data_IF_248068817949
#
_entry.id   IF_248068817949
#
_cell.length_a   1.000
_cell.length_b   1.000
_cell.length_c   1.000
_cell.angle_alpha   90.00
_cell.angle_beta   90.00
_cell.angle_gamma   90.00
#
_symmetry.space_group_name_H-M   'P 1'
#
loop_
_entity.id
_entity.type
_entity.pdbx_description
1 polymer ?
#
# COMPACT_ATOMS: atom_id res chain seq x y z
N UNK A 1 -11.15 20.12 12.08
CA UNK A 1 -11.27 18.66 11.99
C UNK A 1 -12.74 19.15 11.34
N UNK A 2 -13.05 18.34 10.11
CA UNK A 2 -14.26 18.20 9.32
C UNK A 2 -14.74 17.53 10.37
N UNK A 3 -16.32 17.47 9.93
CA UNK A 3 -17.09 16.46 10.37
C UNK A 3 -18.33 16.06 9.33
N UNK A 4 -18.06 17.00 9.01
CA UNK A 4 -19.47 16.96 6.95
C UNK A 4 -18.81 17.16 6.24
N UNK A 5 -19.13 16.90 4.83
CA UNK A 5 -18.69 17.01 3.53
C UNK A 5 -18.75 18.03 3.18
N UNK A 6 -20.10 19.53 3.84
CA UNK A 6 -19.96 20.79 3.26
C UNK A 6 -18.30 21.42 4.41
N UNK A 7 -18.16 20.59 5.06
CA UNK A 7 -16.58 20.87 5.76
C UNK A 7 -15.42 20.94 4.60
N UNK A 8 -15.42 19.98 3.99
CA UNK A 8 -14.77 19.41 2.76
C UNK A 8 -14.94 20.09 1.70
N UNK A 9 -16.01 20.53 1.46
CA UNK A 9 -16.33 21.50 0.36
C UNK A 9 -16.07 23.01 0.63
N UNK A 10 -16.31 23.79 1.82
CA UNK A 10 -15.98 25.32 2.17
C UNK A 10 -14.46 24.93 2.60
N UNK A 11 -13.79 24.14 3.18
CA UNK A 11 -12.14 24.44 3.14
C UNK A 11 -11.93 24.10 1.70
N UNK A 12 -11.89 23.46 0.59
CA UNK A 12 -11.69 23.33 -1.13
C UNK A 12 -12.17 24.70 -1.53
N UNK A 13 -13.30 25.19 -1.04
CA UNK A 13 -13.30 26.91 -1.82
C UNK A 13 -12.89 27.70 -1.44
N UNK A 14 -12.35 28.07 -0.09
CA UNK A 14 -11.54 28.91 0.56
C UNK A 14 -10.31 28.83 0.03
N UNK A 15 -9.83 27.71 0.00
CA UNK A 15 -8.39 27.29 -0.32
C UNK A 15 -7.82 27.84 -1.69
N UNK A 16 -9.17 27.33 -3.05
CA UNK A 16 -9.10 27.95 -4.35
C UNK A 16 -9.07 29.41 -4.45
N UNK A 17 -10.17 30.15 -3.41
CA UNK A 17 -10.23 31.49 -3.93
C UNK A 17 -9.53 32.58 -2.96
N UNK A 18 -9.00 32.01 -2.08
CA UNK A 18 -7.70 32.62 -1.16
C UNK A 18 -5.86 32.39 -1.39
N UNK A 19 -6.25 31.50 -2.94
CA UNK A 19 -4.91 30.97 -3.15
C UNK A 19 -3.82 30.47 -1.89
N UNK A 20 -4.55 29.75 -1.16
CA UNK A 20 -3.91 29.07 -0.18
C UNK A 20 -3.32 27.63 -0.66
N UNK A 21 -2.57 27.09 0.23
CA UNK A 21 -2.09 25.57 -0.18
C UNK A 21 -2.92 24.87 0.45
N UNK A 22 -3.56 23.62 -0.17
CA UNK A 22 -4.82 22.88 0.61
C UNK A 22 -3.97 21.33 1.07
N UNK A 23 -3.74 20.78 1.98
CA UNK A 23 -3.46 19.44 2.08
C UNK A 23 -4.76 18.57 2.77
N UNK A 24 -5.50 17.61 2.29
CA UNK A 24 -6.05 16.30 2.72
C UNK A 24 -5.47 15.42 3.59
N UNK A 25 -5.65 15.73 4.81
CA UNK A 25 -5.45 14.17 5.92
C UNK A 25 -6.16 13.51 6.52
N UNK A 26 -6.21 12.04 6.59
CA UNK A 26 -6.78 11.10 7.64
C UNK A 26 -5.94 10.39 8.25
N UNK A 27 -4.97 9.79 8.80
CA UNK A 27 -4.81 9.04 9.52
C UNK A 27 -3.35 9.85 9.90
N UNK A 28 -2.45 10.38 8.90
CA UNK A 28 -1.05 10.95 8.60
C UNK A 28 -0.02 9.63 8.42
N UNK A 29 -0.08 8.58 8.47
CA UNK A 29 0.33 7.60 7.91
C UNK A 29 1.27 7.73 6.58
N UNK A 30 1.52 8.84 5.60
CA UNK A 30 2.07 9.13 4.22
C UNK A 30 3.24 8.83 4.74
N UNK A 31 4.37 8.03 4.52
CA UNK A 31 5.57 8.09 4.51
C UNK A 31 6.54 9.24 3.84
N UNK A 32 5.71 9.89 2.88
CA UNK A 32 6.16 10.61 1.92
C UNK A 32 5.81 12.14 2.35
N UNK A 33 5.71 11.60 3.76
CA UNK A 33 4.66 13.61 3.76
C UNK A 33 3.26 14.46 3.09
N UNK A 34 2.36 13.78 2.31
CA UNK A 34 1.88 14.67 1.19
C UNK A 34 0.68 14.52 1.79
N UNK A 35 0.39 14.00 3.22
CA UNK A 35 -0.46 14.71 4.32
C UNK A 35 -0.18 16.14 5.21
N UNK A 36 1.14 16.53 4.81
CA UNK A 36 1.57 17.95 5.54
C UNK A 36 1.99 18.58 4.70
N UNK A 37 2.03 20.18 5.06
CA UNK A 37 2.99 20.80 4.10
C UNK A 37 2.58 22.44 4.99
N UNK A 38 3.86 23.31 4.57
CA UNK A 38 4.24 24.63 5.29
C UNK A 38 2.77 25.58 4.88
N UNK A 39 2.53 26.38 5.74
CA UNK A 39 1.94 27.47 5.44
C UNK A 39 0.45 26.73 4.26
N UNK A 40 -0.18 25.75 4.94
CA UNK A 40 -1.28 24.87 4.19
C UNK A 40 -2.33 24.90 5.04
N UNK A 41 -3.71 25.34 4.45
CA UNK A 41 -5.19 24.91 5.68
C UNK A 41 -4.82 23.30 5.14
N UNK A 42 -5.02 22.27 6.32
CA UNK A 42 -5.52 21.07 6.46
C UNK A 42 -6.84 21.00 6.37
N UNK A 43 -7.53 20.08 6.03
CA UNK A 43 -8.74 19.48 5.63
C UNK A 43 -8.52 17.89 6.81
N UNK A 44 -8.75 17.75 7.92
CA UNK A 44 -8.25 16.66 8.20
C UNK A 44 -9.70 16.03 8.76
N UNK A 45 -9.81 14.75 7.61
CA UNK A 45 -11.03 13.94 8.06
C UNK A 45 -11.08 12.86 8.82
N UNK A 46 -10.23 12.54 9.56
CA UNK A 46 -10.19 11.53 10.39
C UNK A 46 -11.26 11.96 11.87
N UNK A 47 -12.31 12.91 11.35
CA UNK A 47 -13.22 12.88 12.11
C UNK A 47 -14.83 11.78 11.72
N UNK A 48 -14.72 11.63 10.37
CA UNK A 48 -15.67 10.82 9.41
C UNK A 48 -15.52 9.24 9.72
N UNK A 49 -16.40 8.99 10.76
CA UNK A 49 -16.32 7.24 10.94
C UNK A 49 -17.48 6.44 10.72
N UNK A 50 -18.60 6.74 10.38
CA UNK A 50 -19.56 6.23 9.80
C UNK A 50 -19.24 5.12 8.89
N UNK A 51 -19.95 3.76 8.93
CA UNK A 51 -19.82 2.53 8.30
C UNK A 51 -21.07 1.83 8.16
N UNK A 52 -21.35 1.99 7.02
CA UNK A 52 -22.90 0.97 6.59
C UNK A 52 -22.92 -0.15 5.86
N UNK A 53 -23.56 -1.44 6.45
CA UNK A 53 -22.82 -2.62 5.46
C UNK A 53 -24.60 -2.71 4.77
N UNK A 54 -24.75 -2.94 3.88
CA UNK A 54 -25.85 -2.84 2.74
C UNK A 54 -25.72 -4.43 2.34
N UNK A 55 -26.63 -5.11 2.16
CA UNK A 55 -27.38 -6.67 1.34
C UNK A 55 -27.77 -5.89 -0.29
N UNK A 56 -27.35 -6.25 -0.80
CA UNK A 56 -27.38 -5.70 -2.03
C UNK A 56 -27.71 -7.05 -2.95
N UNK A 57 -29.08 -7.72 -3.20
CA UNK A 57 -28.85 -8.20 -4.39
C UNK A 57 -28.85 -7.99 -5.94
N UNK A 58 -29.04 -6.27 -5.77
CA UNK A 58 -29.04 -5.34 -6.81
C UNK A 58 -27.88 -5.54 -8.02
N UNK A 59 -27.32 -6.39 -8.00
CA UNK A 59 -26.47 -6.70 -8.88
C UNK A 59 -26.07 -8.04 -9.63
N UNK A 60 -26.98 -8.79 -9.73
CA UNK A 60 -26.52 -10.19 -9.63
C UNK A 60 -25.25 -10.59 -9.01
N UNK A 61 -24.26 -10.02 -7.58
CA UNK A 61 -23.68 -10.72 -6.64
C UNK A 61 -24.25 -10.60 -5.40
N UNK A 62 -24.03 -12.06 -5.28
CA UNK A 62 -24.86 -13.05 -3.90
C UNK A 62 -24.12 -12.69 -2.53
N UNK A 63 -22.85 -11.39 -3.00
CA UNK A 63 -22.07 -10.88 -1.96
C UNK A 63 -22.49 -9.60 -1.49
N UNK A 64 -22.06 -9.78 0.02
CA UNK A 64 -22.35 -8.35 0.86
C UNK A 64 -21.45 -7.20 0.14
N UNK A 65 -21.96 -6.06 0.52
CA UNK A 65 -20.99 -4.58 0.42
C UNK A 65 -21.30 -3.99 1.77
N UNK A 66 -20.08 -2.88 1.42
CA UNK A 66 -19.78 -2.22 2.73
C UNK A 66 -19.14 -0.88 2.41
N UNK A 67 -19.90 0.06 2.50
CA UNK A 67 -19.86 1.45 2.49
C UNK A 67 -19.48 2.01 3.70
N UNK A 68 -18.24 2.35 3.99
CA UNK A 68 -17.45 3.02 4.89
C UNK A 68 -17.35 4.42 4.44
N UNK A 69 -17.03 5.59 5.22
CA UNK A 69 -16.55 7.24 5.03
C UNK A 69 -15.17 6.92 4.94
N UNK A 70 -14.50 8.29 4.81
CA UNK A 70 -13.08 8.43 4.64
C UNK A 70 -12.63 7.76 5.98
N UNK A 71 -13.00 7.87 6.70
CA UNK A 71 -11.64 7.45 8.25
C UNK A 71 -11.32 6.47 8.80
N UNK A 72 -12.62 5.23 8.46
CA UNK A 72 -11.93 3.91 9.54
C UNK A 72 -10.96 3.07 9.21
N UNK A 73 -10.22 3.11 10.52
CA UNK A 73 -8.59 2.84 10.29
C UNK A 73 -9.80 0.73 10.33
N UNK A 74 -8.04 0.10 9.47
CA UNK A 74 -7.86 -0.90 8.96
C UNK A 74 -8.80 -2.09 9.60
N UNK A 75 -8.18 -2.41 11.27
CA UNK A 75 -8.87 -2.95 12.94
C UNK A 75 -10.06 -2.85 13.20
N UNK A 76 -10.33 -1.22 12.71
CA UNK A 76 -11.90 -0.88 13.08
C UNK A 76 -12.66 -1.28 12.43
N UNK A 77 -12.40 -1.00 10.95
CA UNK A 77 -13.04 -1.48 9.97
C UNK A 77 -13.66 -3.26 9.97
N UNK A 78 -12.37 -4.00 10.01
CA UNK A 78 -12.46 -5.72 10.26
C UNK A 78 -13.20 -5.55 11.16
N UNK A 79 -12.85 -5.55 12.46
CA UNK A 79 -14.08 -5.14 14.04
C UNK A 79 -15.42 -5.19 13.59
N UNK A 80 -15.58 -4.28 13.06
CA UNK A 80 -17.12 -4.32 12.40
C UNK A 80 -17.67 -4.99 11.32
N UNK A 81 -16.98 -5.37 10.46
CA UNK A 81 -17.19 -6.30 9.33
C UNK A 81 -17.44 -7.69 10.21
N UNK A 82 -16.76 -8.22 10.90
CA UNK A 82 -17.09 -9.36 11.91
C UNK A 82 -18.01 -9.36 12.86
N UNK A 83 -18.62 -8.12 13.37
CA UNK A 83 -19.99 -8.24 13.84
C UNK A 83 -20.44 -8.18 13.08
N UNK A 84 -21.00 -8.42 11.67
CA UNK A 84 -22.64 -8.60 10.87
C UNK A 84 -23.04 -9.99 10.69
N UNK A 85 -24.01 -10.10 10.70
CA UNK A 85 -24.71 -11.85 10.50
C UNK A 85 -25.68 -11.39 9.24
N UNK A 86 -24.60 -12.65 8.09
CA UNK A 86 -23.06 -13.16 8.31
C UNK A 86 -22.35 -12.20 8.11
N UNK A 87 -21.02 -13.03 9.03
CA UNK A 87 -20.14 -11.96 9.47
C UNK A 87 -19.19 -12.04 7.97
N UNK A 88 -18.35 -11.16 7.77
CA UNK A 88 -17.90 -10.49 6.46
C UNK A 88 -16.58 -9.96 6.87
N UNK A 89 -15.41 -10.05 5.81
CA UNK A 89 -14.65 -9.64 5.48
C UNK A 89 -13.92 -8.49 4.99
N UNK A 90 -13.68 -8.17 4.69
CA UNK A 90 -12.94 -6.65 4.03
C UNK A 90 -11.65 -6.76 3.56
N UNK A 91 -11.13 -6.26 2.27
CA UNK A 91 -9.70 -6.13 1.79
C UNK A 91 -8.78 -4.78 2.71
N UNK A 92 -8.17 -5.05 3.55
CA UNK A 92 -7.27 -4.34 4.12
C UNK A 92 -6.47 -4.36 4.40
N UNK A 93 -5.14 -2.96 4.60
CA UNK A 93 -3.31 -3.09 4.83
C UNK A 93 -3.49 -3.96 6.10
N UNK A 94 -2.11 -4.37 5.93
CA UNK A 94 -1.68 -4.95 7.36
C UNK A 94 -1.77 -4.31 8.59
N UNK A 95 -1.11 -3.13 8.53
CA UNK A 95 -1.08 -1.85 9.60
C UNK A 95 -2.73 -1.56 9.93
N UNK A 96 -2.72 -2.21 11.14
CA UNK A 96 -3.89 -1.83 11.73
C UNK A 96 -4.55 -0.39 11.97
N UNK A 97 -3.93 0.47 11.91
CA UNK A 97 -4.20 2.01 12.01
C UNK A 97 -3.97 2.89 10.58
N UNK A 98 -3.83 2.59 9.21
CA UNK A 98 -4.00 2.93 8.36
C UNK A 98 -5.33 2.73 7.95
N UNK A 99 -5.54 4.18 7.22
CA UNK A 99 -7.34 4.98 7.37
C UNK A 99 -7.25 4.33 6.01
N UNK A 100 -8.39 3.22 5.72
CA UNK A 100 -8.96 2.51 4.79
C UNK A 100 -9.16 3.32 3.32
N UNK A 101 -10.35 4.29 3.75
CA UNK A 101 -10.59 4.94 2.61
C UNK A 101 -10.06 6.71 2.55
N UNK A 102 -8.68 6.35 2.49
CA UNK A 102 -7.70 7.38 1.88
C UNK A 102 -6.85 7.04 0.85
N UNK A 103 -5.20 7.61 1.36
CA UNK A 103 -4.04 7.10 0.47
C UNK A 103 -4.13 5.42 0.11
N UNK A 104 -4.70 4.68 1.20
CA UNK A 104 -4.27 2.92 0.80
C UNK A 104 -4.97 2.63 -0.30
N UNK A 105 -6.25 3.31 -0.02
CA UNK A 105 -7.21 2.40 -1.09
C UNK A 105 -7.07 3.47 -2.68
N UNK A 106 -6.62 4.93 -2.25
CA UNK A 106 -6.43 5.62 -3.70
C UNK A 106 -4.86 5.03 -4.66
N UNK A 107 -3.86 4.78 -3.78
CA UNK A 107 -2.83 4.41 -4.30
C UNK A 107 -3.07 2.72 -4.76
N UNK A 108 -3.75 2.11 -4.36
CA UNK A 108 -3.58 0.50 -4.72
C UNK A 108 -4.29 -0.38 -3.61
N UNK A 109 -3.35 -0.26 -2.37
CA UNK A 109 -3.58 -1.47 -1.14
C UNK A 109 -3.14 -2.36 -1.31
N UNK A 110 -2.45 -2.99 -1.12
CA UNK A 110 -2.05 -4.31 -0.57
C UNK A 110 -2.61 -4.51 0.90
N UNK A 111 -2.32 -6.02 1.24
CA UNK A 111 -2.52 -6.60 2.35
C UNK A 111 -2.77 -8.19 2.36
N UNK A 112 -3.28 -8.75 3.63
CA UNK A 112 -3.58 -10.49 3.62
C UNK A 112 -4.23 -10.69 3.31
N UNK A 113 -5.47 -10.38 2.55
CA UNK A 113 -6.38 -10.82 1.56
C UNK A 113 -6.05 -10.36 0.48
N UNK A 114 -5.09 -9.52 -0.35
CA UNK A 114 -4.86 -9.22 -1.96
C UNK A 114 -4.51 -10.43 -2.72
N UNK A 115 -4.04 -11.33 -2.10
CA UNK A 115 -3.83 -12.28 -2.76
C UNK A 115 -4.91 -13.53 -3.00
N UNK A 116 -6.48 -13.13 -2.37
CA UNK A 116 -7.41 -13.85 -2.12
C UNK A 116 -8.47 -13.07 -3.21
N UNK A 117 -8.37 -11.54 -2.93
CA UNK A 117 -9.95 -10.96 -3.18
C UNK A 117 -9.43 -9.94 -4.16
N UNK A 118 -7.91 -9.23 -4.85
CA UNK A 118 -7.37 -8.52 -5.18
C UNK A 118 -6.72 -7.47 -4.09
N UNK A 119 -6.27 -6.04 -4.94
CA UNK A 119 -5.59 -5.33 -3.97
C UNK A 119 -7.05 -4.47 -3.62
N UNK A 120 -6.95 -3.33 -2.44
CA UNK A 120 -8.15 -2.65 -2.04
C UNK A 120 -8.61 -1.35 -3.09
N UNK A 121 -8.08 -1.35 -4.24
CA UNK A 121 -8.19 -0.65 -5.05
C UNK A 121 -9.34 -1.21 -6.17
N UNK A 122 -8.92 -2.34 -6.25
CA UNK A 122 -9.77 -3.14 -6.96
C UNK A 122 -11.53 -4.04 -6.42
N UNK A 123 -11.43 -3.48 -4.99
CA UNK A 123 -12.49 -3.44 -4.14
C UNK A 123 -13.70 -2.83 -4.47
N UNK A 124 -13.22 -1.43 -4.92
CA UNK A 124 -14.10 -0.06 -4.65
C UNK A 124 -15.11 -0.47 -5.87
N UNK A 125 -16.48 -0.14 -5.37
CA UNK A 125 -17.54 0.05 -6.74
C UNK A 125 -18.00 1.49 -6.86
N UNK A 126 -18.22 2.32 -5.84
CA UNK A 126 -18.16 3.80 -6.17
C UNK A 126 -17.92 4.51 -4.90
N UNK A 127 -17.15 5.83 -5.33
CA UNK A 127 -16.51 7.03 -4.62
C UNK A 127 -17.84 7.96 -3.86
N UNK A 128 -18.43 8.44 -3.11
CA UNK A 128 -18.56 10.07 -3.08
C UNK A 128 -17.29 10.82 -3.08
N UNK A 129 -17.16 12.07 -3.66
CA UNK A 129 -16.30 13.06 -3.38
C UNK A 129 -16.83 14.41 -3.98
N UNK A 130 -15.80 15.28 -3.33
CA UNK A 130 -15.26 16.87 -3.69
C UNK A 130 -14.83 17.27 -4.80
N UNK A 131 -15.11 17.87 -5.48
CA UNK A 131 -14.33 18.06 -6.80
C UNK A 131 -13.29 19.61 -6.63
N UNK A 132 -12.71 19.51 -7.62
CA UNK A 132 -11.76 20.96 -7.33
C UNK A 132 -12.48 21.95 -7.52
N UNK A 133 -13.32 21.82 -8.25
CA UNK A 133 -14.45 23.17 -8.72
C UNK A 133 -15.50 23.00 -7.35
N UNK A 134 -15.63 22.13 -6.29
CA UNK A 134 -16.20 22.12 -5.46
C UNK A 134 -17.63 21.30 -5.23
N UNK A 135 -18.01 20.65 -6.21
CA UNK A 135 -18.98 19.58 -6.68
C UNK A 135 -19.04 18.35 -5.75
N UNK A 136 -20.49 17.63 -5.66
CA UNK A 136 -20.42 16.53 -4.67
C UNK A 136 -20.98 15.86 -5.86
N UNK A 137 -20.12 14.83 -6.13
CA UNK A 137 -19.97 13.77 -7.27
C UNK A 137 -20.35 12.11 -6.15
N UNK A 138 -20.95 11.71 -6.41
CA UNK A 138 -21.11 10.05 -6.67
C UNK A 138 -20.42 9.87 -8.27
N UNK A 139 -19.31 8.54 -8.44
CA UNK A 139 -18.28 8.87 -9.00
C UNK A 139 -18.53 6.72 -8.83
N UNK A 140 -18.68 6.23 -9.96
CA UNK A 140 -18.54 4.79 -10.18
C UNK A 140 -18.28 4.35 -11.85
N UNK A 141 -18.78 3.22 -12.25
CA UNK A 141 -18.51 2.52 -13.63
C UNK A 141 -19.29 3.31 -14.48
N UNK A 142 -20.61 3.67 -13.79
CA UNK A 142 -21.44 4.33 -14.83
C UNK A 142 -21.72 5.87 -14.69
N UNK A 143 -21.59 6.61 -14.08
CA UNK A 143 -21.15 7.91 -13.40
C UNK A 143 -19.63 8.17 -13.42
N UNK A 144 -19.69 9.34 -14.42
CA UNK A 144 -17.97 9.56 -13.77
C UNK A 144 -16.96 8.73 -14.26
N UNK A 145 -17.07 7.63 -14.76
CA UNK A 145 -16.14 6.17 -15.15
C UNK A 145 -14.67 6.67 -14.67
N UNK A 146 -14.29 7.58 -16.09
CA UNK A 146 -12.95 8.38 -16.22
C UNK A 146 -12.04 8.59 -14.63
N UNK A 147 -12.86 9.52 -13.69
CA UNK A 147 -12.97 9.92 -12.51
C UNK A 147 -12.95 8.55 -11.90
N UNK A 148 -13.78 7.49 -11.83
CA UNK A 148 -14.02 6.54 -10.67
C UNK A 148 -12.78 6.00 -11.29
N UNK A 149 -12.01 5.54 -12.58
CA UNK A 149 -10.96 4.50 -12.80
C UNK A 149 -9.40 5.22 -11.96
N UNK A 150 -9.31 6.94 -11.84
CA UNK A 150 -8.71 7.77 -11.58
C UNK A 150 -8.11 7.57 -9.98
N UNK A 151 -9.09 7.03 -9.12
CA UNK A 151 -9.50 6.91 -8.43
C UNK A 151 -9.21 5.91 -7.61
N UNK A 152 -8.61 4.64 -8.45
CA UNK A 152 -8.71 3.03 -8.02
C UNK A 152 -7.19 3.25 -8.00
N UNK A 153 -6.28 3.86 -7.32
CA UNK A 153 -4.83 3.57 -8.29
C UNK A 153 -4.01 4.70 -8.81
N UNK A 154 -4.59 5.44 -9.01
CA UNK A 154 -4.17 6.84 -9.07
C UNK A 154 -3.56 7.85 -8.07
N UNK A 155 -3.44 7.21 -6.85
CA UNK A 155 -2.90 8.14 -5.87
C UNK A 155 -3.64 9.36 -5.18
N UNK A 156 -3.12 9.33 -3.84
CA UNK A 156 -3.84 10.29 -3.51
C UNK A 156 -3.59 11.57 -4.04
N UNK A 157 -5.07 12.83 -3.06
CA UNK A 157 -4.86 14.16 -3.57
C UNK A 157 -4.93 14.51 -4.76
N UNK A 158 -5.03 13.85 -5.99
CA UNK A 158 -4.96 14.51 -6.95
C UNK A 158 -6.17 14.83 -8.09
N UNK A 159 -7.21 13.99 -7.61
CA UNK A 159 -8.26 14.57 -8.78
C UNK A 159 -9.49 14.71 -8.04
N UNK A 160 -9.84 14.53 -6.59
CA UNK A 160 -10.97 14.87 -5.96
C UNK A 160 -10.32 14.60 -4.38
N UNK A 161 -11.45 15.32 -3.48
CA UNK A 161 -11.37 15.03 -1.69
C UNK A 161 -12.57 13.85 -1.89
N UNK A 162 -12.16 12.50 -1.26
CA UNK A 162 -13.01 11.77 -0.94
C UNK A 162 -13.98 12.25 0.84
N UNK A 163 -15.24 11.40 0.35
CA UNK A 163 -15.94 11.43 1.41
C UNK A 163 -16.10 10.19 2.06
N UNK A 164 -17.01 9.60 0.79
CA UNK A 164 -17.03 7.85 1.42
C UNK A 164 -16.80 7.18 0.40
N UNK A 165 -16.11 5.86 0.79
CA UNK A 165 -15.93 4.64 -0.67
C UNK A 165 -17.24 3.39 -0.06
N UNK A 166 -17.72 2.85 -1.19
CA UNK A 166 -18.35 1.60 -1.36
C UNK A 166 -17.73 0.89 -1.85
N UNK A 167 -17.33 -0.61 -1.42
CA UNK A 167 -16.46 -1.68 -1.71
C UNK A 167 -17.02 -2.74 -1.06
N UNK A 168 -16.77 -4.24 -2.00
CA UNK A 168 -17.12 -5.28 -2.30
C UNK A 168 -16.76 -6.28 -0.35
N UNK A 169 -17.80 -7.12 0.13
CA UNK A 169 -17.36 -7.41 0.79
C UNK A 169 -17.69 -9.02 1.11
N UNK A 170 -15.98 -9.69 1.55
CA UNK A 170 -16.71 -11.30 1.48
C UNK A 170 -16.96 -11.84 2.88
N UNK A 171 -17.82 -13.39 2.73
CA UNK A 171 -18.02 -14.36 3.57
C UNK A 171 -16.55 -14.43 4.28
N UNK A 172 -16.96 -14.29 5.87
CA UNK A 172 -15.82 -14.56 6.68
C UNK A 172 -15.11 -16.13 6.46
N UNK A 173 -13.69 -16.33 6.71
CA UNK A 173 -13.55 -17.74 6.47
C UNK A 173 -11.98 -18.41 7.45
N UNK A 174 -11.94 -19.36 7.52
CA UNK A 174 -11.52 -19.88 8.54
C UNK A 174 -9.83 -19.23 7.82
N UNK A 175 -8.73 -19.83 8.98
CA UNK A 175 -6.96 -19.01 8.20
C UNK A 175 -6.26 -19.77 8.60
N UNK A 176 -5.28 -20.00 8.56
CA UNK A 176 -3.64 -20.39 9.07
C UNK A 176 -2.64 -19.38 8.90
N UNK A 177 -2.03 -18.79 9.92
CA UNK A 177 -0.71 -18.13 10.20
C UNK A 177 0.67 -19.27 10.50
N UNK A 178 1.92 -18.77 9.79
CA UNK A 178 2.66 -19.30 10.74
C UNK A 178 4.18 -18.11 10.56
N UNK A 179 4.54 -18.46 11.91
CA UNK A 179 5.30 -17.29 12.41
C UNK A 179 7.24 -18.58 12.21
N UNK A 180 8.06 -17.43 11.75
CA UNK A 180 9.21 -18.05 11.43
C UNK A 180 10.71 -17.59 12.29
N UNK A 181 11.64 -17.74 12.97
CA UNK A 181 12.77 -16.85 12.82
C UNK A 181 14.05 -17.94 12.84
N UNK A 182 14.87 -17.29 12.42
CA UNK A 182 15.65 -18.23 12.14
C UNK A 182 16.60 -18.32 13.59
N UNK A 183 17.29 -19.98 13.94
CA UNK A 183 18.09 -19.21 15.12
C UNK A 183 19.69 -19.18 14.64
N UNK A 184 19.92 -18.21 13.74
CA UNK A 184 21.54 -18.34 13.48
C UNK A 184 21.55 -16.22 13.73
N UNK A 185 22.94 -16.34 13.89
CA UNK A 185 23.29 -14.51 13.97
C UNK A 185 24.77 -14.61 13.07
N UNK A 186 24.67 -15.66 12.30
CA UNK A 186 26.23 -15.53 10.97
C UNK A 186 25.71 -15.00 9.94
N UNK A 187 25.36 -13.80 9.26
CA UNK A 187 24.84 -13.19 8.40
C UNK A 187 24.59 -13.93 6.73
N UNK A 188 25.85 -14.35 6.59
CA UNK A 188 26.10 -15.36 5.26
C UNK A 188 24.69 -16.10 5.53
N UNK A 189 24.56 -17.05 7.02
CA UNK A 189 24.27 -17.62 6.98
C UNK A 189 22.41 -17.45 6.93
N UNK A 190 22.33 -16.56 7.53
CA UNK A 190 20.78 -15.91 7.54
C UNK A 190 20.47 -15.03 5.81
N UNK A 191 21.20 -14.56 4.80
CA UNK A 191 21.18 -14.64 3.54
C UNK A 191 20.82 -15.65 2.85
N UNK A 192 21.70 -16.63 3.39
CA UNK A 192 21.57 -17.88 2.53
C UNK A 192 19.62 -18.37 2.96
N UNK A 193 19.41 -18.56 3.81
CA UNK A 193 17.84 -18.86 4.18
C UNK A 193 17.24 -17.69 3.79
N UNK A 194 17.65 -16.47 3.35
CA UNK A 194 16.36 -15.38 3.01
C UNK A 194 16.22 -15.87 1.68
N UNK A 195 17.61 -16.41 0.64
CA UNK A 195 17.56 -16.20 -0.73
C UNK A 195 16.72 -17.70 -0.79
N UNK A 196 16.80 -18.55 0.07
CA UNK A 196 15.84 -19.93 -0.31
C UNK A 196 14.54 -19.23 -0.10
N UNK A 197 13.90 -18.99 1.14
CA UNK A 197 12.96 -17.31 1.61
C UNK A 197 12.30 -16.85 0.19
N UNK A 198 13.20 -15.68 -0.58
CA UNK A 198 12.31 -15.29 -1.52
C UNK A 198 12.45 -15.80 -2.57
N UNK A 199 13.07 -16.52 -2.98
CA UNK A 199 13.05 -17.30 -4.13
C UNK A 199 11.84 -17.99 -4.52
N UNK A 200 10.89 -18.78 -3.42
CA UNK A 200 10.19 -19.64 -3.68
C UNK A 200 8.84 -18.27 -3.68
N UNK A 201 8.79 -16.44 -3.57
CA UNK A 201 8.13 -16.17 -3.30
C UNK A 201 6.81 -16.16 -4.60
N UNK A 202 7.19 -16.25 -5.80
CA UNK A 202 6.02 -16.54 -6.99
C UNK A 202 5.22 -18.00 -6.11
N UNK A 203 5.32 -19.12 -5.68
CA UNK A 203 4.99 -20.40 -5.07
C UNK A 203 3.76 -19.89 -3.78
N UNK A 204 4.13 -19.00 -3.06
CA UNK A 204 3.63 -18.14 -2.20
C UNK A 204 2.16 -17.23 -2.56
N UNK A 205 2.08 -16.78 -3.84
CA UNK A 205 1.15 -15.77 -4.24
C UNK A 205 0.79 -16.83 -4.93
N UNK A 206 1.11 -18.05 -5.65
CA UNK A 206 0.26 -18.53 -6.48
C UNK A 206 -0.30 -19.94 -5.87
N UNK A 207 -0.43 -19.92 -4.34
CA UNK A 207 -1.55 -20.29 -3.70
C UNK A 207 -2.35 -19.50 -2.86
N UNK A 208 -2.39 -18.36 -3.27
CA UNK A 208 -2.98 -17.18 -2.10
C UNK A 208 -2.59 -17.11 -1.22
N UNK A 209 -1.39 -16.80 -0.77
CA UNK A 209 -0.61 -16.74 0.60
C UNK A 209 -0.34 -15.31 0.63
N UNK A 210 -0.19 -14.45 1.73
CA UNK A 210 0.32 -13.23 2.32
C UNK A 210 1.28 -13.38 3.05
N UNK A 211 3.03 -12.67 2.69
CA UNK A 211 3.67 -12.99 3.90
C UNK A 211 4.38 -11.75 4.27
N UNK A 212 4.08 -11.18 5.61
CA UNK A 212 5.36 -10.07 6.32
C UNK A 212 6.45 -10.40 6.85
N UNK A 213 7.75 -10.02 6.47
CA UNK A 213 8.84 -10.66 6.39
C UNK A 213 9.90 -9.21 6.98
N UNK A 214 10.54 -9.65 7.86
CA UNK A 214 11.65 -8.38 8.50
C UNK A 214 12.91 -8.86 8.28
N UNK A 215 13.76 -7.79 7.18
CA UNK A 215 15.17 -8.10 7.28
C UNK A 215 16.49 -7.28 7.86
N UNK A 216 16.74 -7.70 9.05
CA UNK A 216 17.89 -6.16 9.93
C UNK A 216 18.65 -6.86 10.50
N UNK A 217 20.04 -6.36 10.31
CA UNK A 217 21.22 -6.43 10.57
C UNK A 217 21.32 -8.05 10.87
N UNK A 218 21.53 -8.92 9.85
CA UNK A 218 21.14 -10.16 9.68
C UNK A 218 20.11 -10.79 10.39
N UNK A 219 19.52 -10.35 11.12
CA UNK A 219 18.78 -11.04 11.76
C UNK A 219 16.72 -11.32 10.55
N UNK A 220 16.56 -12.28 9.93
CA UNK A 220 15.34 -12.32 9.35
C UNK A 220 14.36 -13.22 10.05
N UNK A 221 13.00 -12.55 10.00
CA UNK A 221 11.49 -13.03 11.00
C UNK A 221 10.66 -12.60 9.84
N UNK A 222 9.86 -13.85 9.88
CA UNK A 222 8.56 -13.92 9.10
C UNK A 222 7.43 -14.18 10.34
N UNK A 223 6.35 -12.79 10.18
CA UNK A 223 5.69 -12.78 10.76
C UNK A 223 4.70 -11.86 10.38
N UNK A 224 4.00 -12.28 10.01
CA UNK A 224 3.55 -13.84 9.32
C UNK A 224 3.52 -14.02 8.37
N UNK A 225 3.55 -15.69 8.04
CA UNK A 225 2.81 -16.85 7.00
C UNK A 225 1.16 -16.66 6.77
N UNK A 226 0.65 -16.07 5.78
CA UNK A 226 -1.11 -16.06 5.77
C UNK A 226 -0.99 -16.70 4.86
N UNK A 227 -2.09 -17.84 5.33
CA UNK A 227 -3.63 -18.53 4.45
C UNK A 227 -4.70 -18.51 4.70
N UNK A 228 -5.54 -18.03 3.67
CA UNK A 228 -6.75 -17.95 4.38
C UNK A 228 -7.16 -18.94 3.37
N UNK A 229 -8.40 -19.53 4.18
CA UNK A 229 -9.06 -20.89 3.68
C UNK A 229 -8.26 -21.91 3.80
N UNK A 230 -7.12 -22.15 4.25
CA UNK A 230 -6.04 -23.57 4.75
C UNK A 230 -6.19 -23.66 6.37
N UNK A 231 -5.79 -25.52 6.07
CA UNK A 231 -5.77 -25.74 7.14
C UNK A 231 -4.51 -25.62 7.73
N UNK A 232 -3.90 -25.98 9.08
CA UNK A 232 -2.43 -26.29 9.33
C UNK A 232 -1.52 -27.38 8.01
N UNK A 233 -2.57 -28.06 7.94
CA UNK A 233 -2.10 -29.00 7.07
C UNK A 233 -1.73 -28.41 5.62
N UNK A 234 -2.46 -27.72 5.09
CA UNK A 234 -2.29 -27.53 3.84
C UNK A 234 -1.29 -25.72 4.09
N UNK A 235 -1.77 -25.30 4.85
CA UNK A 235 -0.31 -24.09 5.01
C UNK A 235 1.19 -24.73 4.80
N UNK A 236 1.20 -26.02 6.07
CA UNK A 236 2.99 -26.66 6.11
C UNK A 236 2.63 -27.33 4.76
N UNK A 237 1.83 -28.26 3.54
CA UNK A 237 2.28 -28.27 2.51
C UNK A 237 3.12 -27.13 2.03
N UNK A 238 2.09 -26.27 1.92
CA UNK A 238 2.92 -25.09 0.81
C UNK A 238 4.36 -24.39 0.67
N UNK A 239 4.73 -24.74 2.15
CA UNK A 239 5.81 -23.74 2.98
C UNK A 239 6.81 -25.02 3.05
N UNK A 240 6.61 -26.24 3.15
CA UNK A 240 7.83 -27.29 3.09
C UNK A 240 9.00 -27.38 2.49
N UNK A 241 8.76 -26.91 1.05
CA UNK A 241 10.04 -26.65 0.31
C UNK A 241 10.79 -25.68 0.77
N UNK A 242 10.67 -24.96 1.78
CA UNK A 242 11.36 -23.63 2.58
C UNK A 242 12.08 -24.79 3.61
N UNK A 243 11.30 -25.31 4.57
CA UNK A 243 11.61 -26.11 5.28
C UNK A 243 12.54 -27.11 5.26
N UNK A 244 12.52 -27.41 4.12
CA UNK A 244 13.54 -28.57 2.82
C UNK A 244 15.44 -27.78 2.79
N UNK A 245 14.77 -27.22 2.59
CA UNK A 245 16.02 -25.78 1.70
C UNK A 245 16.82 -25.36 2.69
N UNK A 246 16.13 -24.83 4.28
CA UNK A 246 16.40 -24.42 5.36
C UNK A 246 17.33 -26.14 6.00
N UNK A 247 16.61 -26.63 6.16
CA UNK A 247 17.26 -27.99 6.69
C UNK A 247 18.63 -28.41 5.94
N UNK A 248 18.41 -28.46 4.27
CA UNK A 248 19.56 -29.02 3.66
C UNK A 248 20.76 -27.85 3.62
N UNK A 249 20.58 -26.82 4.41
CA UNK A 249 21.25 -25.76 4.27
C UNK A 249 21.97 -25.90 5.75
N UNK A 250 21.65 -26.70 6.69
CA UNK A 250 21.93 -26.93 7.94
C UNK A 250 21.81 -25.28 9.38
N UNK A 251 20.39 -24.73 8.49
CA UNK A 251 20.00 -23.87 9.11
C UNK A 251 18.86 -24.14 10.15
N UNK A 252 18.98 -24.05 11.54
CA UNK A 252 17.75 -24.03 12.12
C UNK A 252 16.84 -23.00 12.14
N UNK A 253 15.80 -23.40 12.85
CA UNK A 253 14.44 -22.33 12.97
C UNK A 253 14.01 -22.61 13.77
N UNK A 254 13.09 -22.00 14.26
CA UNK A 254 11.79 -21.75 14.90
C UNK A 254 10.30 -21.59 14.32
N UNK A 255 9.71 -22.25 13.76
CA UNK A 255 8.37 -22.15 13.33
C UNK A 255 7.12 -22.31 14.55
N UNK A 256 5.82 -21.60 14.24
CA UNK A 256 5.15 -21.84 14.95
C UNK A 256 3.58 -21.93 13.98
N UNK A 257 2.79 -22.82 13.82
CA UNK A 257 1.81 -22.99 13.02
C UNK A 257 0.47 -22.79 13.70
N UNK A 258 -0.48 -21.81 13.72
CA UNK A 258 -1.68 -22.05 14.51
C UNK A 258 -3.14 -21.76 13.19
N UNK A 259 -4.05 -22.36 13.34
CA UNK A 259 -5.21 -22.52 13.03
C UNK A 259 -6.36 -21.13 13.74
N UNK A 260 -7.41 -20.28 13.02
CA UNK A 260 -7.85 -19.58 13.46
C UNK A 260 -9.43 -19.50 12.93
N UNK A 261 -10.24 -19.61 13.40
CA UNK A 261 -11.81 -19.13 13.34
C UNK A 261 -12.26 -18.63 12.39
N UNK A 262 -11.65 -17.56 11.94
CA UNK A 262 -11.86 -16.23 11.13
C UNK A 262 -10.53 -15.92 10.48
N UNK A 263 -10.56 -14.88 9.43
CA UNK A 263 -9.21 -14.34 9.18
C UNK A 263 -9.28 -13.16 10.18
N UNK A 264 -10.80 -12.67 10.60
CA UNK A 264 -10.34 -11.45 11.64
C UNK A 264 -9.72 -11.96 13.09
N UNK A 265 -9.72 -13.09 13.24
CA UNK A 265 -8.98 -13.72 14.54
C UNK A 265 -7.79 -14.07 14.17
N UNK A 266 -7.29 -14.14 13.47
CA UNK A 266 -5.97 -14.19 12.07
C UNK A 266 -5.43 -13.35 12.39
N UNK A 267 -6.00 -12.08 12.39
CA UNK A 267 -5.76 -10.86 11.97
C UNK A 267 -5.27 -10.17 13.40
N UNK A 268 -5.86 -10.04 13.95
CA UNK A 268 -5.72 -9.41 15.73
C UNK A 268 -4.69 -10.18 16.67
N UNK A 269 -4.64 -11.55 16.75
CA UNK A 269 -3.52 -12.45 16.78
C UNK A 269 -1.93 -11.87 16.59
N UNK A 270 -2.03 -11.70 15.01
CA UNK A 270 -0.84 -11.91 14.47
C UNK A 270 0.02 -10.10 14.17
N UNK A 271 -0.68 -9.50 13.57
CA UNK A 271 -0.78 -7.78 12.99
C UNK A 271 -0.57 -7.28 14.12
N UNK A 272 0.46 -5.81 14.82
CA UNK A 272 0.25 -5.44 15.89
C UNK A 272 0.09 -3.88 15.27
N UNK A 273 -0.05 -3.04 16.47
CA UNK A 273 0.24 -1.61 16.06
C UNK A 273 1.77 -1.23 15.74
N UNK A 274 1.85 -0.46 14.59
CA UNK A 274 3.32 -0.42 14.58
C UNK A 274 3.49 1.08 15.18
N UNK A 275 4.66 1.36 15.76
CA UNK A 275 5.62 2.39 15.93
C UNK A 275 5.32 3.41 15.25
N UNK A 276 5.17 4.41 15.61
CA UNK A 276 5.13 6.06 15.32
C UNK A 276 6.26 6.91 15.50
N UNK A 277 6.19 7.96 14.75
CA UNK A 277 7.50 8.91 14.87
C UNK A 277 8.87 8.74 14.88
N UNK A 278 8.86 7.74 14.30
CA UNK A 278 10.59 7.79 13.77
C UNK A 278 10.88 8.47 12.56
N UNK A 279 11.75 9.62 11.66
CA UNK A 279 12.62 9.88 11.32
C UNK A 279 13.21 9.29 10.18
N UNK A 280 12.40 8.57 8.99
CA UNK A 280 12.81 8.47 8.07
C UNK A 280 12.76 8.46 6.65
N UNK A 281 13.79 8.42 5.45
CA UNK A 281 13.37 8.22 4.12
C UNK A 281 13.39 6.56 3.95
N UNK A 282 11.89 6.70 2.97
CA UNK A 282 11.11 5.34 2.71
C UNK A 282 11.23 5.55 1.29
N UNK A 283 12.03 4.31 0.72
CA UNK A 283 11.99 3.74 -0.53
C UNK A 283 11.50 2.29 -0.88
N UNK A 284 11.75 1.70 -1.98
CA UNK A 284 11.61 0.02 -2.40
C UNK A 284 10.68 -0.35 -3.74
N UNK A 285 10.82 -1.56 -3.47
CA UNK A 285 10.82 -2.32 -5.07
C UNK A 285 9.69 -3.47 -5.16
N UNK A 286 8.93 -3.39 -6.29
CA UNK A 286 8.11 -4.44 -6.21
C UNK A 286 9.16 -5.53 -7.13
N UNK A 287 9.14 -6.63 -6.73
CA UNK A 287 9.70 -7.52 -7.65
C UNK A 287 8.54 -8.46 -8.04
N UNK A 288 8.21 -8.89 -9.91
CA UNK A 288 7.42 -9.95 -10.47
C UNK A 288 7.84 -10.79 -10.25
N UNK A 289 7.01 -11.47 -10.64
CA UNK A 289 7.36 -13.32 -10.37
C UNK A 289 8.56 -13.62 -11.75
N UNK A 290 8.27 -12.66 -12.62
CA UNK A 290 9.49 -12.48 -14.12
C UNK A 290 10.42 -12.43 -13.40
N UNK A 291 10.66 -11.36 -12.39
CA UNK A 291 12.01 -11.10 -12.02
C UNK A 291 12.75 -11.95 -11.53
N UNK A 292 11.81 -12.42 -10.16
CA UNK A 292 12.18 -13.38 -8.98
C UNK A 292 12.39 -14.83 -9.70
N UNK A 293 11.94 -15.35 -10.80
CA UNK A 293 12.04 -16.79 -11.63
C UNK A 293 14.04 -16.48 -12.20
N UNK A 294 13.72 -14.89 -12.98
CA UNK A 294 14.71 -15.16 -13.98
C UNK A 294 16.08 -14.74 -13.04
N UNK A 295 15.99 -14.04 -11.92
CA UNK A 295 17.63 -13.16 -11.31
C UNK A 295 17.13 -13.12 -9.54
N UNK A 296 16.29 -14.30 -9.00
CA UNK A 296 15.98 -14.32 -7.43
C UNK A 296 17.51 -14.35 -7.17
N UNK A 297 18.31 -15.05 -7.21
CA UNK A 297 19.32 -14.90 -6.39
C UNK A 297 20.15 -13.64 -6.74
N UNK A 298 20.25 -12.84 -7.76
CA UNK A 298 20.59 -11.46 -8.02
C UNK A 298 20.40 -10.23 -7.74
N UNK A 299 18.67 -10.32 -7.30
CA UNK A 299 17.86 -9.42 -6.22
C UNK A 299 18.46 -9.74 -5.09
N UNK A 300 18.91 -11.24 -4.74
CA UNK A 300 19.05 -11.08 -3.36
C UNK A 300 20.23 -10.68 -3.06
N UNK A 301 21.13 -10.97 -3.87
CA UNK A 301 22.56 -10.07 -3.79
C UNK A 301 22.55 -8.64 -3.55
N UNK A 302 21.34 -7.84 -4.54
CA UNK A 302 21.32 -6.40 -4.59
C UNK A 302 20.57 -5.97 -3.21
N UNK A 303 19.91 -6.75 -2.57
CA UNK A 303 19.83 -6.54 -1.69
C UNK A 303 20.38 -6.57 -0.13
N UNK A 304 21.12 -7.28 -0.13
CA UNK A 304 22.70 -7.50 0.75
C UNK A 304 23.71 -6.50 0.57
N UNK A 305 24.25 -6.18 -1.05
CA UNK A 305 24.80 -5.23 -1.49
C UNK A 305 24.70 -3.84 -0.63
N UNK A 306 22.87 -3.61 -0.94
CA UNK A 306 22.57 -2.25 -0.81
C UNK A 306 23.11 -2.06 0.99
N UNK A 307 23.11 -2.84 2.05
CA UNK A 307 23.09 -2.83 3.46
C UNK A 307 22.02 -1.93 4.10
N UNK A 308 20.67 -2.00 3.19
CA UNK A 308 19.58 -1.91 4.00
C UNK A 308 19.22 -2.74 4.84
N UNK A 309 17.93 -2.26 5.80
CA UNK A 309 17.28 -3.00 6.74
C UNK A 309 15.58 -2.79 5.71
N UNK A 310 15.14 -4.48 5.20
CA UNK A 310 13.89 -4.20 4.41
C UNK A 310 12.69 -4.93 5.40
N UNK A 311 11.58 -4.11 5.51
CA UNK A 311 10.17 -5.02 5.80
C UNK A 311 9.91 -5.13 4.39
N UNK A 312 9.13 -6.73 4.42
CA UNK A 312 8.37 -6.97 2.73
C UNK A 312 7.63 -7.64 3.01
N UNK A 313 6.58 -7.42 1.93
CA UNK A 313 5.55 -8.44 1.71
C UNK A 313 5.43 -9.06 0.38
N UNK A 314 5.23 -10.57 0.40
CA UNK A 314 4.73 -11.64 -0.72
C UNK A 314 3.67 -11.74 -0.46
N UNK A 315 2.99 -10.94 -1.91
CA UNK A 315 1.47 -10.09 -2.34
C UNK A 315 1.86 -9.93 -3.46
N UNK A 316 0.90 -10.39 -4.19
CA UNK A 316 0.09 -10.10 -5.72
C UNK A 316 -1.59 -10.43 -5.76
N UNK A 317 -1.67 -9.85 -6.34
CA UNK A 317 -3.35 -10.18 -6.91
C UNK A 317 -3.63 -11.47 -7.02
N UNK A 318 -4.61 -11.91 -6.81
CA UNK A 318 -5.14 -12.99 -7.02
C UNK A 318 -5.17 -13.69 -8.37
N UNK A 319 -4.73 -14.44 -9.18
CA UNK A 319 -4.71 -14.99 -10.39
C UNK A 319 -6.05 -15.72 -10.58
N UNK A 320 -6.40 -15.14 -11.79
CA UNK A 320 -8.12 -15.88 -12.60
C UNK A 320 -9.39 -15.41 -11.73
N UNK A 321 -9.28 -14.36 -10.98
CA UNK A 321 -10.10 -12.67 -10.82
C UNK A 321 -9.82 -12.21 -12.65
N UNK A 322 -11.29 -11.72 -13.04
CA UNK A 322 -11.44 -11.23 -14.17
C UNK A 322 -10.38 -9.70 -13.72
N UNK A 323 -9.25 -8.81 -14.78
CA UNK A 323 -9.14 -8.08 -14.83
C UNK A 323 -9.64 -7.22 -14.67
N UNK A 324 -9.35 -6.40 -13.39
CA UNK A 324 -10.17 -5.07 -13.32
C UNK A 324 -9.62 -4.01 -14.04
N UNK A 325 -10.42 -3.16 -14.64
CA UNK A 325 -9.47 -1.73 -14.95
C UNK A 325 -9.61 -0.34 -14.20
N UNK A 326 -8.39 -0.74 -13.38
CA UNK A 326 -7.99 0.71 -12.88
C UNK A 326 -6.68 0.79 -12.71
N UNK A 327 -6.21 1.86 -12.14
CA UNK A 327 -5.03 3.06 -12.55
C UNK A 327 -4.10 2.50 -11.60
N UNK A 328 -3.90 1.10 -10.77
CA UNK A 328 -2.82 0.64 -10.19
C UNK A 328 -2.03 0.31 -11.29
N UNK A 329 -0.84 0.23 -11.22
CA UNK A 329 0.46 0.05 -11.90
C UNK A 329 0.74 -1.52 -12.13
N UNK A 330 0.68 -1.70 -13.95
CA UNK A 330 0.41 -3.37 -14.38
C UNK A 330 1.59 -4.04 -14.30
N UNK A 331 2.39 -3.67 -13.16
CA UNK A 331 3.49 -4.73 -12.35
C UNK A 331 2.91 -5.04 -11.26
N UNK A 332 1.90 -4.66 -11.14
CA UNK A 332 1.49 -5.62 -9.57
C UNK A 332 0.53 -6.93 -9.96
N UNK A 333 -0.26 -7.13 -11.36
CA UNK A 333 -0.86 -8.00 -12.12
C UNK A 333 0.44 -9.09 -11.90
N UNK A 334 1.31 -8.53 -12.34
CA UNK A 334 2.23 -9.76 -12.09
C UNK A 334 3.61 -9.95 -10.51
N UNK A 335 3.28 -9.13 -9.69
CA UNK A 335 3.97 -9.15 -8.47
C UNK A 335 3.76 -10.56 -8.01
N UNK A 336 5.44 -10.31 -7.18
CA UNK A 336 5.93 -11.83 -5.85
C UNK A 336 5.85 -10.95 -5.10
N UNK A 337 6.51 -10.22 -4.54
CA UNK A 337 7.23 -9.65 -3.73
C UNK A 337 7.38 -7.79 -3.88
N UNK A 338 7.29 -7.45 -2.62
CA UNK A 338 6.92 -5.72 -2.13
C UNK A 338 8.16 -5.76 -1.51
N UNK A 339 9.09 -5.12 -1.35
CA UNK A 339 10.11 -4.30 -0.30
C UNK A 339 10.35 -3.25 0.22
N UNK A 340 9.87 -2.76 1.16
CA UNK A 340 10.14 -1.49 2.04
C UNK A 340 11.31 -1.38 1.85
N UNK A 341 12.44 -0.20 1.54
CA UNK A 341 13.58 -0.25 2.12
C UNK A 341 13.43 1.46 3.14
N UNK A 342 14.55 1.43 3.82
CA UNK A 342 14.31 2.78 5.13
C UNK A 342 15.49 3.78 5.28
N UNK A 343 15.89 4.82 5.21
CA UNK A 343 16.90 5.70 5.90
C UNK A 343 16.37 6.11 7.03
N UNK A 344 16.99 5.55 8.24
CA UNK A 344 16.52 6.22 9.71
C UNK A 344 17.42 7.77 9.46
N UNK A 345 16.79 8.66 9.70
CA UNK A 345 17.47 10.11 10.43
C UNK A 345 17.45 10.72 11.12
N UNK A 346 18.35 11.20 12.47
CA UNK A 346 18.51 12.00 13.68
C UNK A 346 16.96 13.28 13.46
N UNK A 347 16.67 13.21 14.29
CA UNK A 347 15.28 14.58 14.42
C UNK A 347 15.94 16.18 14.23
N UNK A 348 17.47 15.97 14.35
CA UNK A 348 18.02 17.20 14.23
C UNK A 348 18.72 17.04 13.01
N UNK A 349 18.58 16.25 12.26
CA UNK A 349 19.59 16.06 11.01
C UNK A 349 19.23 17.61 10.38
N UNK A 350 20.24 18.20 9.78
CA UNK A 350 20.41 19.07 9.05
C UNK A 350 20.07 18.93 7.34
N UNK A 351 19.80 19.95 6.64
CA UNK A 351 19.28 19.97 5.32
C UNK A 351 20.30 19.42 4.27
N UNK A 352 21.74 19.05 4.76
CA UNK A 352 23.28 18.81 3.97
C UNK A 352 22.95 16.76 4.38
N UNK A 353 22.41 16.42 5.61
CA UNK A 353 22.17 15.05 5.77
C UNK A 353 21.27 14.73 5.06
N UNK A 354 20.19 15.58 5.34
CA UNK A 354 18.95 14.80 4.83
C UNK A 354 18.55 14.65 3.28
N UNK A 355 19.76 15.44 2.34
CA UNK A 355 20.06 15.30 0.87
C UNK A 355 20.68 14.29 0.87
N UNK A 356 21.79 14.27 1.26
CA UNK A 356 22.76 13.39 1.37
C UNK A 356 22.31 11.23 1.80
N UNK A 357 21.37 11.60 2.98
CA UNK A 357 20.44 10.12 3.21
C UNK A 357 19.52 10.12 1.64
N UNK A 358 18.76 11.01 1.34
CA UNK A 358 18.27 10.79 -0.20
C UNK A 358 18.73 10.24 -1.20
N UNK A 359 19.95 10.84 -1.37
CA UNK A 359 21.33 10.21 -2.49
C UNK A 359 21.65 8.93 -1.68
N UNK A 360 21.76 8.85 -0.73
CA UNK A 360 21.65 7.04 -0.21
C UNK A 360 20.67 6.38 -1.12
N UNK A 361 19.55 6.83 -0.25
CA UNK A 361 18.30 6.17 -0.31
C UNK A 361 18.32 5.87 -1.71
N UNK A 362 17.95 6.78 -2.72
CA UNK A 362 18.17 6.52 -4.12
C UNK A 362 19.16 6.21 -4.74
N UNK A 363 20.21 6.28 -4.71
CA UNK A 363 21.23 5.72 -5.55
C UNK A 363 22.09 4.20 -5.23
N UNK A 364 21.94 4.40 -4.26
CA UNK A 364 22.98 3.29 -3.53
C UNK A 364 22.32 2.14 -3.10
N UNK A 365 20.81 2.56 -2.51
CA UNK A 365 19.76 1.24 -2.07
C UNK A 365 18.77 0.72 -3.10
N UNK A 366 18.52 1.94 -3.56
CA UNK A 366 16.93 1.56 -4.41
C UNK A 366 17.39 0.97 -6.13
N UNK A 367 18.51 1.86 -6.50
CA UNK A 367 19.63 1.45 -7.72
C UNK A 367 19.59 0.11 -8.31
N UNK A 368 20.16 -0.25 -7.00
CA UNK A 368 20.64 -1.91 -7.54
C UNK A 368 19.19 -2.75 -7.45
N UNK A 369 18.43 -2.10 -6.64
CA UNK A 369 17.19 -3.17 -6.79
C UNK A 369 16.31 -3.36 -7.65
N UNK A 370 16.23 -1.76 -8.81
CA UNK A 370 15.67 -1.43 -9.70
C UNK A 370 16.48 -2.34 -10.57
N UNK A 371 17.88 -2.31 -11.14
CA UNK A 371 18.53 -2.97 -11.81
C UNK A 371 18.35 -4.16 -11.98
N UNK A 372 18.14 -5.30 -10.64
CA UNK A 372 18.24 -6.51 -10.57
C UNK A 372 16.39 -7.01 -10.94
N UNK A 373 15.48 -5.74 -11.16
CA UNK A 373 14.47 -6.44 -10.66
C UNK A 373 14.01 -5.34 -12.33
N UNK A 374 14.21 -5.44 -13.73
CA UNK A 374 13.57 -4.54 -14.95
C UNK A 374 12.15 -4.66 -14.92
N UNK A 375 11.39 -5.30 -14.93
CA UNK A 375 9.84 -5.82 -14.86
C UNK A 375 9.47 -5.29 -13.67
N UNK A 376 9.80 -4.83 -11.94
CA UNK A 376 9.46 -4.21 -11.38
C UNK A 376 8.73 -3.00 -11.12
N UNK A 377 8.34 -2.32 -10.43
CA UNK A 377 7.75 -0.90 -10.64
C UNK A 377 7.74 -0.31 -8.53
N UNK A 378 7.63 0.91 -8.33
CA UNK A 378 7.64 0.96 -7.55
C UNK A 378 6.49 1.36 -6.84
N UNK A 379 5.82 1.82 -5.41
CA UNK A 379 4.85 1.69 -4.95
C UNK A 379 4.25 2.92 -4.37
N UNK A 380 3.65 3.44 -4.69
CA UNK A 380 3.35 5.20 -4.40
C UNK A 380 2.79 5.61 -3.26
N UNK A 381 2.22 4.50 -2.32
CA UNK A 381 1.95 4.55 -0.97
C UNK A 381 3.40 4.22 -0.16
N UNK A 382 4.19 3.62 -0.36
CA UNK A 382 5.45 3.34 0.15
C UNK A 382 6.65 3.17 -1.08
N UNK A 383 6.89 4.33 -0.97
CA UNK A 383 7.53 4.88 -2.14
C UNK A 383 8.79 5.91 -2.12
N UNK A 384 9.79 6.00 -2.95
CA UNK A 384 10.80 7.17 -2.70
C UNK A 384 9.96 8.24 -3.30
N UNK A 385 10.16 9.66 -2.55
CA UNK A 385 9.97 10.77 -2.57
C UNK A 385 11.02 11.42 -3.89
N UNK A 386 12.08 10.62 -4.07
CA UNK A 386 12.85 11.40 -5.09
C UNK A 386 13.24 9.66 -6.28
N UNK A 387 12.07 9.17 -6.40
CA UNK A 387 12.09 7.93 -7.45
C UNK A 387 12.44 8.77 -8.86
N UNK A 388 13.43 7.86 -9.67
CA UNK A 388 13.96 8.42 -10.58
C UNK A 388 12.98 8.15 -11.37
N UNK A 389 12.45 9.39 -12.45
CA UNK A 389 10.94 8.87 -13.47
C UNK A 389 9.91 8.36 -12.75
N UNK A 390 9.33 9.00 -11.64
CA UNK A 390 8.38 8.50 -10.88
C UNK A 390 6.98 8.90 -11.89
N UNK A 391 6.71 9.13 -12.25
CA UNK A 391 5.32 8.80 -13.57
C UNK A 391 5.66 7.10 -13.61
N UNK A 392 6.85 6.52 -14.86
CA UNK A 392 6.84 5.59 -15.20
C UNK A 392 6.77 4.46 -13.95
N UNK A 393 7.91 4.49 -12.88
CA UNK A 393 7.97 3.94 -11.46
C UNK A 393 6.64 3.83 -11.02
N UNK A 394 5.94 4.37 -10.67
CA UNK A 394 4.67 4.48 -9.96
C UNK A 394 3.28 3.90 -10.35
N UNK A 395 2.97 4.63 -12.06
CA UNK A 395 2.39 4.05 -12.77
C UNK A 395 2.26 3.40 -14.17
N UNK A 396 3.36 3.30 -14.43
CA UNK A 396 3.70 3.03 -15.84
C UNK A 396 3.07 3.11 -16.68
N UNK A 397 2.48 2.58 -18.03
CA UNK A 397 1.80 3.20 -18.80
C UNK A 397 0.20 4.02 -18.37
N UNK A 398 0.12 3.63 -17.43
CA UNK A 398 -1.30 4.16 -16.82
C UNK A 398 -0.90 5.70 -16.78
N UNK A 399 0.02 6.04 -16.50
CA UNK A 399 0.61 7.89 -16.51
C UNK A 399 -0.28 8.83 -17.41
N UNK A 400 0.09 8.06 -18.59
CA UNK A 400 -0.47 9.82 -19.91
C UNK A 400 -2.10 10.15 -19.40
N UNK A 401 -3.22 8.87 -19.67
CA UNK A 401 -4.20 9.02 -18.80
C UNK A 401 -4.75 9.46 -17.66
N UNK A 402 -4.11 9.27 -16.58
CA UNK A 402 -3.74 10.16 -15.27
C UNK A 402 -3.64 11.55 -15.53
N UNK A 403 -2.44 11.64 -15.94
CA UNK A 403 -2.14 13.29 -16.58
C UNK A 403 -3.31 13.73 -17.17
N UNK A 404 -4.60 13.15 -18.16
CA UNK A 404 -5.41 14.09 -18.75
C UNK A 404 -6.60 14.14 -17.40
N UNK A 405 -6.43 13.22 -16.98
CA UNK A 405 -7.48 13.16 -15.86
C UNK A 405 -7.51 14.37 -14.94
N UNK A 406 -6.19 14.66 -14.44
CA UNK A 406 -5.40 15.41 -13.46
C UNK A 406 -5.81 17.01 -14.42
N UNK A 407 -5.86 17.05 -15.80
CA UNK A 407 -5.81 18.29 -16.59
C UNK A 407 -7.76 18.68 -16.40
N UNK A 408 -8.45 17.39 -16.83
CA UNK A 408 -9.85 17.48 -16.52
C UNK A 408 -10.43 17.79 -15.40
N UNK A 409 -9.67 17.24 -13.91
CA UNK A 409 -10.55 17.61 -12.75
C UNK A 409 -10.07 18.04 -11.64
N UNK A 410 -8.36 18.95 -11.85
CA UNK A 410 -8.29 19.60 -11.55
C UNK A 410 -7.29 20.70 -12.07
N UNK A 411 -7.76 21.63 -13.15
CA UNK A 411 -7.00 22.28 -14.14
C UNK A 411 -6.23 23.35 -13.55
N UNK A 412 -6.26 23.93 -12.34
CA UNK A 412 -5.87 24.65 -11.45
C UNK A 412 -4.92 24.14 -10.26
N UNK A 413 -4.91 22.97 -10.33
CA UNK A 413 -4.04 22.19 -9.30
C UNK A 413 -4.28 22.45 -8.08
N UNK A 414 -5.66 22.89 -6.84
CA UNK A 414 -6.19 23.11 -6.09
C UNK A 414 -5.72 21.77 -4.90
N UNK A 415 -5.24 20.26 -5.57
CA UNK A 415 -4.97 19.85 -4.66
C UNK A 415 -3.55 19.38 -5.41
N UNK A 416 -2.74 18.91 -4.38
CA UNK A 416 -1.27 18.79 -4.57
C UNK A 416 -0.51 18.11 -3.11
N UNK A 417 -0.09 16.53 -4.24
CA UNK A 417 0.81 16.00 -3.02
C UNK A 417 2.20 15.82 -4.10
N UNK A 418 3.31 15.83 -3.57
CA UNK A 418 4.37 15.32 -4.00
C UNK A 418 4.27 14.14 -5.08
N UNK A 419 4.98 14.10 -5.99
CA UNK A 419 4.93 12.74 -6.78
C UNK A 419 3.51 12.07 -7.00
N UNK A 420 2.48 12.88 -7.40
CA UNK A 420 1.48 12.37 -8.09
C UNK A 420 1.16 13.16 -9.37
N UNK A 421 0.07 12.60 -10.02
CA UNK A 421 -0.18 12.85 -11.64
C UNK A 421 0.06 14.21 -11.49
N UNK A 422 0.11 14.77 -12.37
CA UNK A 422 0.47 16.10 -12.93
C UNK A 422 0.94 17.41 -11.50
N UNK A 423 1.39 17.08 -10.85
CA UNK A 423 2.58 17.37 -9.84
C UNK A 423 3.70 18.05 -10.23
N UNK A 424 4.37 17.92 -11.74
CA UNK A 424 5.97 17.97 -12.05
C UNK A 424 5.89 19.68 -12.90
N UNK A 425 4.47 19.98 -12.89
CA UNK A 425 4.30 21.45 -13.24
C UNK A 425 4.19 22.28 -12.12
N UNK A 426 4.61 21.83 -10.41
CA UNK A 426 5.18 22.65 -9.59
C UNK A 426 5.89 22.24 -9.01
N UNK A 427 6.30 23.26 -8.00
CA UNK A 427 7.96 22.53 -6.99
C UNK A 427 7.36 23.23 -5.66
N UNK A 428 8.48 22.91 -4.87
CA UNK A 428 8.09 23.65 -3.47
C UNK A 428 10.07 23.87 -3.24
N UNK A 429 9.73 25.38 -3.35
CA UNK A 429 11.19 26.16 -3.22
C UNK A 429 10.97 26.70 -1.46
N UNK A 430 12.02 27.64 -1.51
CA UNK A 430 11.82 28.61 -0.21
C UNK A 430 12.18 27.31 1.03
N UNK A 431 13.06 26.24 1.11
CA UNK A 431 13.42 25.56 2.49
C UNK A 431 11.92 24.88 2.58
N UNK A 432 11.29 24.12 1.08
CA UNK A 432 9.96 23.64 1.78
C UNK A 432 8.88 24.71 2.39
N UNK A 433 8.74 25.98 1.94
CA UNK A 433 7.71 27.05 2.66
C UNK A 433 7.10 27.66 1.33
N UNK A 434 7.31 27.61 0.42
CA UNK A 434 6.47 27.60 -0.35
C UNK A 434 5.93 26.76 -1.66
N UNK A 435 4.41 26.72 -2.01
CA UNK A 435 4.73 25.72 -3.63
C UNK A 435 4.30 26.93 -4.47
N UNK A 436 5.18 26.75 -6.17
CA UNK A 436 5.05 27.87 -6.95
C UNK A 436 4.32 27.28 -8.03
N UNK A 437 4.15 27.21 -9.16
CA UNK A 437 4.05 26.38 -10.43
C UNK A 437 5.38 26.77 -11.29
N UNK A 438 5.77 26.04 -12.02
CA UNK A 438 7.06 26.27 -12.48
C UNK A 438 6.55 27.32 -13.94
N UNK A 439 7.85 27.53 -13.90
CA UNK A 439 7.40 28.76 -15.27
C UNK A 439 7.99 28.05 -16.81
#
# INVERSE_FOLDING_TARGET
>A
MAKTRDHIKAGIDFARNNNVRLIIRNTGHDFMGRSTGFGSLAINTHSFKSTFFLLLDFFNYTDFISRCSVYPEGRELLRLANQQNPKVAIVTGECPTVGFAGGYIQGGGHGPLASYYGMAADQALSYEVVTAAGEFLTVNADSNPDLFWGLRGGGPSTFAALVSVTVKTYPETPAAGITLSLSTFDQNTSWRGFAAFHNLAPRWVDNGMFVYYELFGGSFNIRPFVGVNMTRARITEVVQPLFDQLRSLGIQYNAQITEYPTFFDLYTALFQDEGAGITALVGGRLFTKRDINANGNAIVDAMRRSGAGFVGHIVGPRIGLAAVDNAIHPAWRDAASFSITSVNLGNTATWAQKQQAQQQLTNQIDAPLRDASPNGAAYVNEGNLEEPNWQTAYWGTNYPRLLELRRKWDPQGVFYARTTPGTESWEVVDYGRRLCRRL
#
